data_IF_773219235934
#
_entry.id   IF_773219235934
#
_cell.length_a   1.000
_cell.length_b   1.000
_cell.length_c   1.000
_cell.angle_alpha   90.00
_cell.angle_beta   90.00
_cell.angle_gamma   90.00
#
_symmetry.space_group_name_H-M   'P 1'
#
loop_
_entity.id
_entity.type
_entity.pdbx_description
1 polymer ?
#
# COMPACT_ATOMS: atom_id res chain seq x y z
N UNK A 1 -7.04 9.24 21.56
CA UNK A 1 -7.48 8.12 20.93
C UNK A 1 -8.93 8.02 21.26
N UNK A 2 -9.45 8.68 21.96
CA UNK A 2 -11.22 8.49 22.01
C UNK A 2 -11.98 9.06 21.50
N UNK A 3 -11.07 9.87 20.53
CA UNK A 3 -11.62 10.47 19.09
C UNK A 3 -12.04 9.67 17.44
N UNK A 4 -11.29 8.37 17.80
CA UNK A 4 -10.95 7.58 16.67
C UNK A 4 -12.23 6.35 16.81
N UNK A 5 -12.23 6.06 15.76
CA UNK A 5 -13.29 4.74 15.47
C UNK A 5 -12.53 3.35 15.91
N UNK A 6 -13.63 2.77 16.63
CA UNK A 6 -12.75 1.46 17.36
C UNK A 6 -11.50 0.37 16.56
N UNK A 7 -12.30 0.35 15.70
CA UNK A 7 -11.17 -0.67 14.14
C UNK A 7 -9.77 0.20 14.37
N UNK A 8 -9.66 1.59 14.63
CA UNK A 8 -8.33 2.54 14.04
C UNK A 8 -7.83 2.34 15.42
N UNK A 9 -8.38 2.19 16.37
CA UNK A 9 -7.47 2.22 18.03
C UNK A 9 -6.50 0.85 18.15
N UNK A 10 -7.30 -0.20 17.57
CA UNK A 10 -6.54 -1.10 17.57
C UNK A 10 -5.17 -0.72 16.76
N UNK A 11 -5.05 -0.49 15.82
CA UNK A 11 -3.77 -0.47 14.57
C UNK A 11 -3.11 0.94 15.63
N UNK A 12 -3.39 1.84 15.69
CA UNK A 12 -2.89 2.72 16.10
C UNK A 12 -1.84 2.23 17.56
N UNK A 13 -2.49 1.04 18.58
CA UNK A 13 -2.11 1.02 20.09
C UNK A 13 -1.19 0.07 19.21
N UNK A 14 -1.33 -1.00 18.46
CA UNK A 14 0.09 -1.60 18.30
C UNK A 14 0.78 -1.69 17.31
N UNK A 15 1.07 -0.35 16.41
CA UNK A 15 2.30 0.26 15.68
C UNK A 15 3.05 0.56 16.59
N UNK A 16 3.19 1.76 17.89
CA UNK A 16 4.24 1.94 18.00
C UNK A 16 4.95 0.19 19.61
N UNK A 17 3.90 -0.40 19.72
CA UNK A 17 4.47 -1.34 20.19
C UNK A 17 5.40 -2.46 19.17
N UNK A 18 5.30 -2.78 18.48
CA UNK A 18 5.72 -3.16 17.10
C UNK A 18 6.84 -2.56 16.76
N UNK A 19 6.62 -1.57 16.74
CA UNK A 19 8.36 -0.49 16.15
C UNK A 19 9.16 -0.80 17.65
N UNK A 20 8.47 -0.39 19.00
CA UNK A 20 9.65 -1.19 20.11
C UNK A 20 10.21 -2.60 20.10
N UNK A 21 9.63 -3.38 19.85
CA UNK A 21 10.17 -4.93 19.61
C UNK A 21 11.45 -5.28 18.18
N UNK A 22 10.85 -4.29 17.02
CA UNK A 22 11.27 -4.60 16.04
C UNK A 22 12.85 -3.59 16.23
N UNK A 23 13.03 -2.44 16.97
CA UNK A 23 14.15 -1.98 17.63
C UNK A 23 14.56 -2.34 18.76
N UNK A 24 14.17 -3.42 19.57
CA UNK A 24 14.81 -4.08 20.60
C UNK A 24 15.57 -5.49 19.67
N UNK A 25 14.83 -5.93 19.03
CA UNK A 25 15.51 -7.69 18.36
C UNK A 25 16.90 -6.61 17.42
N UNK A 26 16.65 -5.34 16.67
CA UNK A 26 17.76 -5.01 15.62
C UNK A 26 18.97 -4.32 16.87
N UNK A 27 18.48 -3.78 17.82
CA UNK A 27 19.57 -3.57 18.86
C UNK A 27 20.27 -4.39 19.58
N UNK A 28 19.62 -5.96 19.78
CA UNK A 28 20.25 -6.99 20.20
C UNK A 28 20.93 -7.64 19.16
N UNK A 29 20.96 -7.64 18.09
CA UNK A 29 21.72 -7.82 16.70
C UNK A 29 23.07 -7.41 16.65
N UNK A 30 22.53 -6.19 16.10
CA UNK A 30 23.37 -4.99 15.43
C UNK A 30 24.11 -3.78 16.47
N UNK A 31 23.44 -4.10 17.98
CA UNK A 31 24.63 -3.57 19.06
C UNK A 31 23.92 -1.45 18.85
N UNK A 32 23.00 -1.05 18.10
CA UNK A 32 22.25 0.00 17.51
C UNK A 32 21.09 0.28 17.72
N UNK A 33 20.17 1.20 18.60
CA UNK A 33 18.77 1.25 18.36
C UNK A 33 18.34 1.84 17.44
N UNK A 34 17.55 1.12 16.07
CA UNK A 34 16.61 2.35 15.41
C UNK A 34 15.40 2.59 15.61
N UNK A 35 14.83 2.53 16.82
CA UNK A 35 13.34 2.93 16.87
C UNK A 35 13.17 4.38 16.29
N UNK A 36 13.74 5.40 16.73
CA UNK A 36 13.42 7.02 16.16
C UNK A 36 13.68 6.69 14.92
N UNK A 37 14.52 5.97 13.38
CA UNK A 37 14.13 5.96 12.09
C UNK A 37 12.96 5.40 11.59
N UNK A 38 12.85 3.93 12.39
CA UNK A 38 11.10 3.06 12.39
C UNK A 38 10.04 4.25 12.74
N UNK A 39 10.14 4.36 13.61
CA UNK A 39 9.02 5.72 13.92
C UNK A 39 8.66 7.06 12.64
N UNK A 40 9.99 7.48 12.53
CA UNK A 40 10.04 8.48 10.91
C UNK A 40 9.41 7.90 10.57
N UNK A 41 9.67 6.97 9.70
CA UNK A 41 9.91 5.76 8.50
C UNK A 41 7.99 5.49 8.38
N UNK A 42 7.52 5.30 9.40
CA UNK A 42 6.10 5.10 9.55
C UNK A 42 5.03 6.05 9.56
N UNK A 43 5.64 7.06 9.99
CA UNK A 43 4.79 8.48 10.47
C UNK A 43 5.04 9.32 9.20
N UNK A 44 6.15 8.98 8.13
CA UNK A 44 5.92 9.89 6.95
C UNK A 44 5.25 8.89 5.81
N UNK A 45 5.08 7.68 6.20
CA UNK A 45 4.12 6.49 5.13
C UNK A 45 2.83 6.85 5.40
N UNK A 46 2.63 6.96 6.97
CA UNK A 46 1.02 7.38 7.41
C UNK A 46 0.62 8.42 6.97
N UNK A 47 1.23 10.06 7.09
CA UNK A 47 1.65 11.36 5.96
C UNK A 47 1.30 11.23 4.82
N UNK A 48 1.71 10.55 4.25
CA UNK A 48 1.57 10.28 2.48
C UNK A 48 0.30 9.52 2.17
N UNK A 49 -0.39 8.31 3.00
CA UNK A 49 -1.70 7.96 3.01
C UNK A 49 -2.91 8.92 3.51
N UNK A 50 -2.22 10.02 4.52
CA UNK A 50 -3.26 11.30 4.38
C UNK A 50 -3.68 12.29 3.46
N UNK A 51 -2.43 12.58 2.86
CA UNK A 51 -2.29 13.24 1.72
C UNK A 51 -3.31 12.67 0.08
N UNK A 52 -3.26 11.12 0.23
CA UNK A 52 -4.17 10.45 -0.39
C UNK A 52 -5.56 10.57 -0.07
N UNK A 53 -5.47 10.43 0.99
CA UNK A 53 -7.19 10.18 1.12
C UNK A 53 -7.85 11.78 0.98
N UNK A 54 -6.64 12.67 1.08
CA UNK A 54 -7.49 13.98 0.94
C UNK A 54 -8.22 14.41 0.24
N UNK A 55 -6.92 14.28 -1.20
CA UNK A 55 -7.27 14.35 -2.62
C UNK A 55 -8.71 13.51 -3.19
N UNK A 56 -8.75 12.33 -2.74
CA UNK A 56 -9.86 11.44 -2.76
C UNK A 56 -11.35 12.03 -2.25
N UNK A 57 -11.08 12.53 -1.10
CA UNK A 57 -12.71 13.12 -0.43
C UNK A 57 -12.68 14.57 -1.11
N UNK A 58 -11.74 15.56 -1.46
CA UNK A 58 -11.89 16.47 -2.20
C UNK A 58 -11.89 16.86 -3.63
N UNK A 59 -12.13 15.08 -4.11
CA UNK A 59 -11.98 15.21 -5.80
C UNK A 59 -10.67 15.97 -6.31
N UNK A 60 -9.96 16.59 -5.41
CA UNK A 60 -8.87 17.03 -6.21
C UNK A 60 -7.95 16.17 -6.94
N UNK A 61 -7.46 15.99 -8.11
CA UNK A 61 -6.33 15.68 -8.92
C UNK A 61 -5.04 16.54 -9.39
N UNK A 62 -4.28 16.00 -8.53
CA UNK A 62 -2.96 16.39 -7.94
C UNK A 62 -2.48 16.37 -9.65
N UNK A 63 -1.38 17.22 -10.04
CA UNK A 63 -0.52 16.68 -11.70
C UNK A 63 0.05 15.45 -10.90
N UNK A 64 0.77 14.85 -11.87
CA UNK A 64 1.55 13.61 -12.22
C UNK A 64 2.47 13.62 -11.26
N UNK A 65 3.44 14.95 -11.34
CA UNK A 65 4.19 14.92 -10.65
C UNK A 65 4.31 15.44 -9.68
N UNK A 66 3.19 16.23 -8.74
CA UNK A 66 2.98 15.62 -7.34
C UNK A 66 2.49 14.22 -6.68
N UNK A 67 1.72 13.38 -7.47
CA UNK A 67 1.17 12.43 -7.12
C UNK A 67 2.23 11.36 -7.11
N UNK A 68 3.42 11.50 -7.98
CA UNK A 68 4.14 10.82 -7.69
C UNK A 68 5.29 11.16 -6.78
N UNK A 69 5.44 12.08 -6.34
CA UNK A 69 6.59 12.35 -5.34
C UNK A 69 5.70 12.00 -3.84
N UNK A 70 4.55 12.19 -3.76
CA UNK A 70 4.05 11.55 -2.75
C UNK A 70 3.83 9.76 -3.03
N UNK A 71 3.45 9.57 -4.29
CA UNK A 71 3.44 8.02 -4.45
C UNK A 71 4.59 7.24 -3.82
N UNK A 72 5.85 7.41 -4.20
CA UNK A 72 7.42 7.42 -3.50
C UNK A 72 7.57 7.08 -2.18
N UNK A 73 6.49 7.74 -1.66
CA UNK A 73 6.36 7.31 -0.06
C UNK A 73 5.70 6.84 0.59
N UNK A 74 4.35 6.96 -0.12
CA UNK A 74 2.90 5.96 -0.03
C UNK A 74 3.28 4.56 -0.36
N UNK A 75 4.11 4.15 -1.72
CA UNK A 75 4.26 2.88 -2.54
C UNK A 75 5.07 1.61 -1.35
N UNK A 76 4.93 2.00 0.35
CA UNK A 76 5.58 1.14 1.46
C UNK A 76 6.97 0.96 1.17
N UNK A 77 7.52 1.21 -0.21
CA UNK A 77 9.25 0.57 -0.66
C UNK A 77 9.80 1.00 -0.14
N UNK A 78 10.07 2.54 0.58
CA UNK A 78 10.72 2.83 1.30
C UNK A 78 11.09 2.55 3.00
N UNK A 79 9.56 2.36 3.53
CA UNK A 79 9.60 1.26 3.94
C UNK A 79 10.14 -0.09 4.48
N UNK A 80 10.67 -0.51 3.31
CA UNK A 80 10.97 -1.97 3.22
C UNK A 80 12.20 -2.03 2.90
N UNK A 81 12.98 -0.80 2.40
CA UNK A 81 13.93 -0.63 2.49
C UNK A 81 14.99 -0.31 3.43
N UNK A 82 14.22 0.70 4.15
CA UNK A 82 14.45 0.66 5.84
C UNK A 82 14.75 -0.69 6.61
N UNK A 83 13.65 -1.54 6.67
CA UNK A 83 13.45 -2.62 7.37
C UNK A 83 15.04 -3.74 6.71
N UNK A 84 14.96 -4.06 5.85
CA UNK A 84 15.74 -4.65 4.83
C UNK A 84 17.07 -4.00 5.42
N UNK A 85 17.70 -2.96 5.18
CA UNK A 85 18.73 -2.21 5.56
C UNK A 85 18.89 -2.45 7.44
N UNK A 86 17.93 -2.21 8.21
CA UNK A 86 18.42 -2.34 9.38
C UNK A 86 18.91 -4.01 10.06
N UNK A 87 17.70 -4.99 9.53
CA UNK A 87 18.76 -6.13 9.57
C UNK A 87 19.80 -6.62 9.02
N UNK A 88 20.35 -5.63 8.13
CA UNK A 88 21.64 -6.02 7.41
C UNK A 88 21.62 -7.05 6.47
N UNK A 89 20.27 -7.06 5.75
CA UNK A 89 20.43 -7.67 4.42
C UNK A 89 20.88 -6.91 3.40
N UNK A 90 22.13 -7.19 2.68
CA UNK A 90 23.06 -6.77 1.68
C UNK A 90 24.07 -5.92 2.31
N UNK A 91 24.64 -6.26 3.54
CA UNK A 91 26.19 -5.55 3.91
C UNK A 91 26.58 -6.96 3.74
N UNK A 92 27.58 -6.64 2.67
CA UNK A 92 28.79 -6.95 2.54
C UNK A 92 29.93 -6.76 3.50
N UNK A 93 30.42 -7.68 4.12
CA UNK A 93 31.88 -7.37 5.14
C UNK A 93 32.75 -6.49 4.25
N UNK A 94 32.78 -5.17 4.57
CA UNK A 94 33.77 -4.22 3.68
C UNK A 94 33.21 -3.69 2.58
N UNK A 95 32.74 -2.55 2.65
CA UNK A 95 32.45 -1.18 1.80
C UNK A 95 31.20 -0.67 2.72
N UNK A 96 31.08 -0.01 4.04
CA UNK A 96 30.03 0.78 4.08
C UNK A 96 29.69 1.74 3.36
N UNK A 97 28.36 1.22 2.39
CA UNK A 97 27.50 2.14 1.35
C UNK A 97 26.69 3.35 2.31
N UNK A 98 27.74 4.27 2.13
CA UNK A 98 27.00 5.41 2.98
C UNK A 98 25.49 5.98 2.15
N UNK A 99 24.40 5.27 3.09
CA UNK A 99 23.74 5.62 2.88
C UNK A 99 22.92 7.32 2.12
N UNK A 100 23.83 8.34 2.71
CA UNK A 100 23.48 9.82 1.74
C UNK A 100 23.41 9.65 -0.18
N UNK A 101 24.35 8.92 -0.28
CA UNK A 101 24.20 8.11 -1.92
C UNK A 101 23.50 7.45 -2.41
N UNK A 102 22.55 6.75 -1.51
CA UNK A 102 21.14 5.98 -1.25
C UNK A 102 19.73 6.65 -2.23
N UNK A 103 20.17 8.01 -1.83
CA UNK A 103 18.61 8.80 -1.96
C UNK A 103 18.47 8.69 -3.51
N UNK A 104 19.17 8.70 -4.15
CA UNK A 104 18.71 8.62 -6.07
C UNK A 104 18.21 7.24 -6.11
N UNK A 105 18.85 6.18 -5.74
CA UNK A 105 18.37 4.95 -6.18
C UNK A 105 17.53 4.62 -5.46
N UNK A 106 17.33 5.03 -3.78
CA UNK A 106 15.36 4.47 -3.62
C UNK A 106 14.55 5.26 -4.11
N UNK A 107 15.04 6.35 -4.52
CA UNK A 107 14.01 7.58 -5.13
C UNK A 107 13.22 6.81 -6.37
N UNK A 108 14.69 6.64 -7.25
CA UNK A 108 14.35 5.81 -8.77
C UNK A 108 13.40 4.33 -8.40
N UNK A 109 13.80 3.22 -7.46
CA UNK A 109 13.29 2.09 -7.02
C UNK A 109 11.66 2.34 -6.33
N UNK A 110 11.70 3.47 -5.96
CA UNK A 110 10.36 3.41 -5.22
C UNK A 110 9.24 4.38 -6.84
N UNK A 111 9.98 5.21 -7.29
CA UNK A 111 9.16 5.83 -8.75
C UNK A 111 8.69 4.34 -9.34
N UNK A 112 9.86 3.43 -9.71
CA UNK A 112 9.57 2.37 -10.67
C UNK A 112 8.62 1.17 -10.02
N UNK A 113 8.75 1.52 -8.50
CA UNK A 113 7.63 0.04 -7.94
C UNK A 113 6.19 1.02 -7.69
N UNK A 114 5.76 2.55 -7.56
CA UNK A 114 4.83 3.04 -7.52
C UNK A 114 4.01 2.84 -8.99
N UNK A 115 4.80 3.48 -9.98
CA UNK A 115 4.44 2.87 -11.08
C UNK A 115 3.71 1.68 -11.40
N UNK A 116 4.87 0.68 -11.18
CA UNK A 116 4.54 -0.38 -11.19
C UNK A 116 3.01 -1.02 -10.73
N UNK A 117 2.62 -0.66 -9.31
CA UNK A 117 1.18 -1.06 -8.58
C UNK A 117 0.98 -0.58 -9.45
N UNK A 118 0.50 1.21 -9.49
CA UNK A 118 -0.40 1.69 -9.70
C UNK A 118 -1.16 1.11 -11.71
N UNK A 119 0.04 0.66 -12.42
CA UNK A 119 -0.24 -0.20 -13.58
C UNK A 119 -0.52 -1.36 -13.29
N UNK A 120 -0.42 -2.08 -12.49
CA UNK A 120 -1.30 -3.36 -12.47
C UNK A 120 -2.58 -3.31 -11.39
N UNK A 121 -3.00 -2.41 -10.91
CA UNK A 121 -4.44 -1.84 -9.79
C UNK A 121 -5.54 -1.30 -11.39
N UNK A 122 -4.70 -0.36 -12.14
CA UNK A 122 -5.26 0.00 -13.21
C UNK A 122 -5.94 -0.78 -14.13
N UNK A 123 -4.82 -1.97 -14.72
CA UNK A 123 -5.11 -3.21 -15.39
C UNK A 123 -6.09 -4.48 -14.88
N UNK A 124 -6.29 -3.98 -13.54
CA UNK A 124 -7.55 -5.12 -12.82
C UNK A 124 -8.69 -4.22 -13.00
N UNK A 125 -8.98 -3.28 -12.52
CA UNK A 125 -9.98 -1.96 -12.63
C UNK A 125 -10.54 -2.06 -13.81
N UNK A 126 -9.80 -2.26 -15.59
CA UNK A 126 -9.94 -2.14 -16.31
C UNK A 126 -10.79 -3.62 -17.19
N UNK A 127 -9.93 -4.40 -16.44
CA UNK A 127 -10.41 -6.35 -16.59
C UNK A 127 -11.64 -5.68 -15.75
N UNK A 128 -12.36 -5.69 -14.96
CA UNK A 128 -13.35 -5.62 -13.98
C UNK A 128 -14.58 -5.03 -14.36
N UNK A 129 -14.17 -3.51 -15.41
CA UNK A 129 -15.18 -3.02 -16.34
C UNK A 129 -15.15 -3.52 -17.55
N UNK A 130 -14.44 -4.18 -18.04
CA UNK A 130 -14.72 -5.02 -19.30
C UNK A 130 -15.80 -6.34 -18.86
N UNK A 131 -15.25 -7.03 -17.97
CA UNK A 131 -16.28 -8.05 -17.58
C UNK A 131 -17.60 -7.29 -17.17
N UNK A 132 -17.55 -7.00 -16.85
CA UNK A 132 -19.02 -6.18 -16.22
C UNK A 132 -20.04 -5.30 -17.46
N UNK A 133 -19.52 -5.28 -18.84
CA UNK A 133 -19.99 -5.02 -19.73
C UNK A 133 -21.44 -5.84 -20.50
N UNK A 134 -20.41 -7.00 -20.56
CA UNK A 134 -21.70 -8.21 -20.85
C UNK A 134 -22.71 -8.07 -20.18
N UNK A 135 -22.82 -7.91 -19.06
CA UNK A 135 -24.02 -8.16 -17.94
C UNK A 135 -24.62 -6.83 -18.02
N UNK A 136 -23.62 -5.67 -17.91
CA UNK A 136 -25.10 -4.39 -18.36
C UNK A 136 -25.60 -4.50 -19.57
N UNK A 137 -25.28 -4.82 -20.61
CA UNK A 137 -26.20 -5.53 -21.88
C UNK A 137 -27.30 -6.55 -21.64
N UNK A 138 -26.61 -6.99 -20.57
CA UNK A 138 -28.06 -8.07 -20.05
C UNK A 138 -29.18 -7.47 -19.46
N UNK A 139 -29.24 -6.28 -19.23
CA UNK A 139 -29.74 -5.82 -18.20
C UNK A 139 -31.64 -5.60 -18.94
N UNK A 140 -32.31 -6.08 -18.50
CA UNK A 140 -33.63 -5.88 -18.83
C UNK A 140 -34.53 -4.49 -18.44
N UNK A 141 -35.51 -4.31 -19.08
CA UNK A 141 -35.94 -2.61 -18.38
C UNK A 141 -36.48 -2.46 -16.91
N UNK A 142 -36.16 -3.20 -16.60
CA UNK A 142 -36.33 -3.54 -14.97
C UNK A 142 -35.30 -3.56 -14.16
N UNK A 143 -33.79 -3.25 -14.86
CA UNK A 143 -32.58 -3.61 -14.09
C UNK A 143 -32.19 -4.52 -13.52
N UNK A 144 -32.99 -5.96 -13.66
CA UNK A 144 -32.78 -7.39 -13.89
C UNK A 144 -31.68 -7.70 -14.30
N UNK A 145 -30.59 -8.89 -14.46
CA UNK A 145 -29.92 -9.51 -15.52
C UNK A 145 -30.70 -10.97 -15.27
N UNK A 146 -31.60 -11.01 -16.40
CA UNK A 146 -32.28 -12.78 -16.83
C UNK A 146 -31.10 -13.91 -16.86
N UNK A 147 -30.36 -13.23 -17.30
CA UNK A 147 -29.49 -14.61 -17.83
C UNK A 147 -28.45 -14.80 -16.24
N UNK A 148 -28.12 -14.22 -15.29
CA UNK A 148 -27.67 -14.06 -14.10
C UNK A 148 -28.43 -15.22 -12.98
N UNK A 149 -29.49 -14.59 -12.95
CA UNK A 149 -30.89 -15.08 -12.52
C UNK A 149 -31.06 -16.82 -13.30
N UNK A 150 -30.90 -16.90 -14.23
CA UNK A 150 -31.28 -18.18 -15.16
C UNK A 150 -29.93 -18.91 -14.54
N UNK A 151 -28.57 -18.86 -14.72
CA UNK A 151 -27.00 -19.46 -14.44
C UNK A 151 -27.18 -19.75 -13.20
N UNK A 152 -27.82 -18.88 -11.95
CA UNK A 152 -27.85 -18.95 -10.55
C UNK A 152 -28.80 -19.76 -10.19
N UNK A 153 -30.17 -20.10 -10.75
CA UNK A 153 -30.73 -20.83 -10.95
C UNK A 153 -30.56 -22.22 -11.34
N UNK A 154 -29.85 -22.59 -12.32
CA UNK A 154 -29.30 -23.79 -12.96
C UNK A 154 -28.04 -23.95 -11.70
N UNK A 155 -27.52 -23.63 -11.21
CA UNK A 155 -26.59 -24.30 -10.39
C UNK A 155 -27.26 -24.48 -9.10
N UNK A 156 -28.34 -23.45 -7.96
CA UNK A 156 -28.95 -24.15 -7.10
C UNK A 156 -29.69 -25.15 -7.28
N UNK A 157 -30.76 -25.43 -8.73
CA UNK A 157 -31.60 -26.47 -8.90
C UNK A 157 -31.81 -27.40 -9.68
N UNK A 158 -30.69 -27.24 -10.42
CA UNK A 158 -29.99 -28.48 -11.20
C UNK A 158 -28.97 -29.96 -11.08
N UNK A 159 -28.64 -29.71 -9.69
CA UNK A 159 -28.14 -30.25 -8.85
C UNK A 159 -29.39 -31.92 -8.28
N UNK A 160 -30.02 -31.53 -8.48
CA UNK A 160 -31.14 -32.63 -7.62
C UNK A 160 -32.20 -33.22 -8.75
#
# INVERSE_FOLDING_TARGET
>A
MDMLPDFMKICYEALPDTMNEMGYWIEKKHGHNPTKTLRTSWATLCNAFLVEAEWFASGDLPTADKYLENGKLSSRVRLALVHSSLLGIGQTTQNAIHLNDTSGLISSVGTILCLWDDLGSAKRASLNLARMVPTMYSYDENQRLPLLVEYTKSIVFDDA
#
